data_IF_264825794075
#
_entry.id   IF_264825794075
#
_cell.length_a   1.000
_cell.length_b   1.000
_cell.length_c   1.000
_cell.angle_alpha   90.00
_cell.angle_beta   90.00
_cell.angle_gamma   90.00
#
_symmetry.space_group_name_H-M   'P 1'
#
loop_
_entity.id
_entity.type
_entity.pdbx_description
1 polymer ?
#
# COMPACT_ATOMS: atom_id res chain seq x y z
N UNK A 1 -48.54 -23.17 -4.39
CA UNK A 1 -47.98 -21.72 -3.93
C UNK A 1 -46.52 -22.13 -3.42
N UNK A 2 -45.81 -21.78 -4.09
CA UNK A 2 -43.88 -21.75 -3.67
C UNK A 2 -43.03 -21.36 -3.71
N UNK A 3 -43.06 -20.37 -2.37
CA UNK A 3 -42.18 -19.16 -2.24
C UNK A 3 -41.31 -19.57 -1.25
N UNK A 4 -40.88 -20.29 -1.53
CA UNK A 4 -39.15 -20.99 -0.53
C UNK A 4 -37.67 -20.99 -1.38
N UNK A 5 -37.82 -20.91 -2.94
CA UNK A 5 -36.80 -20.75 -3.44
C UNK A 5 -35.84 -19.77 -3.62
N UNK A 6 -36.89 -18.43 -3.63
CA UNK A 6 -36.42 -16.94 -3.89
C UNK A 6 -35.32 -16.33 -2.71
N UNK A 7 -35.96 -16.65 -1.41
CA UNK A 7 -35.21 -15.98 -0.67
C UNK A 7 -34.14 -16.48 0.06
N UNK A 8 -33.54 -17.71 -0.75
CA UNK A 8 -32.23 -18.48 -0.14
C UNK A 8 -31.15 -17.70 -1.49
N UNK A 9 -31.57 -17.75 -2.44
CA UNK A 9 -30.63 -16.69 -3.65
C UNK A 9 -29.87 -15.89 -2.90
N UNK A 10 -31.16 -15.00 -2.67
CA UNK A 10 -30.77 -13.13 -2.52
C UNK A 10 -29.60 -12.71 -1.49
N UNK A 11 -30.32 -14.02 -0.08
CA UNK A 11 -29.34 -13.91 0.96
C UNK A 11 -27.81 -14.54 1.16
N UNK A 12 -27.55 -15.41 0.09
CA UNK A 12 -26.17 -16.46 -0.27
C UNK A 12 -25.86 -15.50 -1.20
N UNK A 13 -26.41 -14.69 -2.23
CA UNK A 13 -25.37 -13.50 -3.02
C UNK A 13 -25.30 -12.69 -1.95
N UNK A 14 -26.12 -12.17 -1.10
CA UNK A 14 -25.34 -10.99 -0.04
C UNK A 14 -24.70 -11.41 0.74
N UNK A 15 -24.94 -12.65 1.37
CA UNK A 15 -23.59 -13.15 2.03
C UNK A 15 -22.54 -13.32 0.81
N UNK A 16 -22.49 -13.70 0.45
CA UNK A 16 -20.96 -13.75 -0.91
C UNK A 16 -20.57 -12.22 -1.41
N UNK A 17 -21.33 -11.37 -0.95
CA UNK A 17 -20.95 -9.92 -1.90
C UNK A 17 -20.41 -9.14 -0.10
N UNK A 18 -20.80 -9.70 0.97
CA UNK A 18 -20.92 -9.23 2.24
C UNK A 18 -19.37 -9.98 2.87
N UNK A 19 -19.21 -11.18 2.27
CA UNK A 19 -17.67 -11.83 2.18
C UNK A 19 -16.96 -11.43 1.55
N UNK A 20 -17.03 -10.40 0.67
CA UNK A 20 -15.71 -9.34 0.29
C UNK A 20 -14.85 -9.59 1.68
N UNK A 21 -13.93 -10.46 1.89
CA UNK A 21 -12.61 -10.33 2.61
C UNK A 21 -12.27 -9.34 1.65
N UNK A 22 -11.91 -8.28 1.58
CA UNK A 22 -10.51 -7.57 0.71
C UNK A 22 -9.26 -8.77 0.52
N UNK A 23 -9.03 -9.20 -0.61
CA UNK A 23 -8.18 -9.93 -0.82
C UNK A 23 -6.76 -9.33 0.48
N UNK A 24 -6.61 -10.69 0.63
CA UNK A 24 -5.25 -10.02 2.10
C UNK A 24 -4.47 -9.29 1.05
N UNK A 25 -3.85 -8.62 1.02
CA UNK A 25 -3.35 -7.76 0.72
C UNK A 25 -1.56 -8.06 1.15
N UNK A 26 -1.14 -8.83 -0.27
CA UNK A 26 0.39 -9.62 -0.10
C UNK A 26 1.27 -8.47 -1.25
N UNK A 27 2.23 -8.07 0.41
CA UNK A 27 3.20 -7.63 -0.23
C UNK A 27 4.49 -7.88 1.00
N UNK A 28 5.06 -7.43 0.82
CA UNK A 28 6.79 -7.24 1.57
C UNK A 28 7.30 -5.71 1.79
N UNK A 29 7.87 -5.58 2.60
CA UNK A 29 7.94 -4.34 3.24
C UNK A 29 9.57 -3.75 3.86
N UNK A 30 10.72 -3.03 3.46
CA UNK A 30 11.53 -3.18 4.70
C UNK A 30 12.19 -1.76 4.32
N UNK A 31 13.53 -0.94 4.78
CA UNK A 31 13.91 0.09 4.83
C UNK A 31 15.97 -0.55 4.98
N UNK A 32 15.86 0.75 3.77
CA UNK A 32 17.26 0.83 3.58
C UNK A 32 18.04 2.13 3.72
N UNK A 33 18.58 2.55 4.42
CA UNK A 33 18.80 3.91 4.81
C UNK A 33 17.92 4.93 5.18
N UNK A 34 17.84 5.73 3.81
CA UNK A 34 17.07 6.52 3.38
C UNK A 34 15.64 6.11 2.65
N UNK A 35 15.40 5.10 2.23
CA UNK A 35 14.77 4.59 1.45
C UNK A 35 13.77 3.36 1.87
N UNK A 36 12.65 3.47 1.79
CA UNK A 36 11.08 2.35 2.73
C UNK A 36 10.92 1.65 1.05
N UNK A 37 11.40 0.56 0.98
CA UNK A 37 11.07 -0.31 -0.41
C UNK A 37 9.75 -1.13 0.24
N UNK A 38 8.93 -1.73 -0.91
CA UNK A 38 7.66 -2.10 -0.73
C UNK A 38 7.85 -3.36 -2.29
N UNK A 39 7.26 -4.36 -2.09
CA UNK A 39 7.22 -5.59 -2.87
C UNK A 39 5.92 -5.92 -3.28
N UNK A 40 5.07 -5.84 -3.80
CA UNK A 40 3.92 -7.22 -4.76
C UNK A 40 4.16 -8.48 -4.95
N UNK A 41 3.89 -8.85 -3.84
CA UNK A 41 3.85 -10.42 -3.57
C UNK A 41 2.48 -10.88 -4.25
N UNK A 42 1.50 -10.32 -5.11
CA UNK A 42 -0.14 -10.43 -5.66
C UNK A 42 0.62 -11.12 -6.53
N UNK A 43 0.01 -12.06 -7.00
CA UNK A 43 -0.06 -13.13 -8.23
C UNK A 43 -0.56 -12.28 -9.42
N UNK A 44 -1.72 -11.06 -8.83
CA UNK A 44 -2.85 -10.68 -9.72
C UNK A 44 -1.71 -9.29 -10.26
N UNK A 45 -1.11 -8.45 -9.90
CA UNK A 45 -0.52 -7.20 -9.70
C UNK A 45 -1.22 -6.31 -9.66
N UNK A 46 -2.07 -6.66 -8.31
CA UNK A 46 -2.89 -5.40 -8.37
C UNK A 46 -3.00 -4.40 -6.84
N UNK A 47 -1.40 -4.60 -6.34
CA UNK A 47 -1.33 -4.19 -5.51
C UNK A 47 -0.94 -2.45 -5.61
N UNK A 48 -0.53 -1.83 -6.81
CA UNK A 48 -0.78 -0.56 -7.14
C UNK A 48 -2.04 0.23 -6.75
N UNK A 49 -3.19 -0.51 -7.00
CA UNK A 49 -4.16 -0.26 -7.03
C UNK A 49 -5.29 -0.06 -5.40
N UNK A 50 -3.99 -0.69 -4.76
CA UNK A 50 -4.43 -0.59 -3.46
C UNK A 50 -3.29 0.28 -2.25
N UNK A 51 -2.62 0.78 -3.06
CA UNK A 51 -1.25 1.43 -2.51
C UNK A 51 -1.78 2.51 -1.26
N UNK A 52 -3.06 3.57 -0.92
CA UNK A 52 -3.55 3.88 -0.10
C UNK A 52 -3.82 3.14 1.21
N UNK A 53 -4.30 2.10 1.11
CA UNK A 53 -4.37 1.37 2.10
C UNK A 53 -2.87 0.55 2.68
N UNK A 54 -1.85 0.20 1.58
CA UNK A 54 -0.38 -0.27 1.72
C UNK A 54 0.08 0.72 2.51
N UNK A 55 -0.20 1.89 2.59
CA UNK A 55 0.96 3.05 3.06
C UNK A 55 0.26 2.91 4.39
N UNK A 56 -1.03 3.12 4.30
CA UNK A 56 -1.92 3.67 5.81
C UNK A 56 -1.37 2.14 6.61
N UNK A 57 -0.98 0.59 6.09
CA UNK A 57 -0.82 -0.53 7.03
C UNK A 57 0.71 -0.03 7.39
N UNK A 58 1.68 0.06 6.58
CA UNK A 58 3.35 0.56 6.67
C UNK A 58 3.35 1.49 7.60
N UNK A 59 3.00 2.72 7.52
CA UNK A 59 2.83 4.03 8.25
C UNK A 59 2.60 3.23 9.90
N UNK A 60 1.61 2.42 9.29
CA UNK A 60 1.42 2.41 11.50
C UNK A 60 2.27 1.39 11.96
N UNK A 61 2.77 0.62 10.57
CA UNK A 61 3.64 -0.66 11.37
C UNK A 61 5.14 0.77 11.80
N UNK A 62 5.44 1.78 10.97
CA UNK A 62 6.97 2.62 11.48
C UNK A 62 6.52 3.56 12.68
N UNK A 63 4.71 3.47 12.81
CA UNK A 63 4.49 4.73 13.93
C UNK A 63 5.11 3.39 14.90
N UNK A 64 4.76 2.11 15.49
CA UNK A 64 4.94 0.98 16.48
C UNK A 64 6.36 0.50 16.79
N UNK A 65 7.23 1.05 15.29
CA UNK A 65 8.53 0.81 15.36
C UNK A 65 9.79 2.04 16.20
N UNK A 66 8.43 2.91 16.08
CA UNK A 66 9.41 4.16 16.57
C UNK A 66 8.75 5.08 17.51
N UNK A 67 8.01 4.57 17.83
CA UNK A 67 7.22 4.90 19.36
C UNK A 67 6.49 6.18 18.64
N UNK A 68 6.34 6.82 17.46
CA UNK A 68 5.54 7.77 17.37
C UNK A 68 3.76 7.48 17.26
N UNK A 69 3.81 8.93 17.60
CA UNK A 69 1.83 8.74 18.25
C UNK A 69 1.17 10.04 17.38
N UNK A 70 0.56 10.05 16.18
CA UNK A 70 0.01 10.44 15.41
C UNK A 70 -1.23 11.46 16.01
N UNK A 71 -1.67 11.05 17.36
CA UNK A 71 -2.19 11.86 18.48
C UNK A 71 -2.06 12.94 18.47
N UNK A 72 -0.39 13.27 18.91
CA UNK A 72 0.59 13.96 19.71
C UNK A 72 0.69 15.10 18.78
N UNK A 73 0.90 15.12 17.12
CA UNK A 73 1.89 15.72 16.65
C UNK A 73 1.05 16.48 15.62
N UNK A 74 -0.30 16.74 15.55
CA UNK A 74 -0.98 17.09 14.58
C UNK A 74 -1.76 16.74 12.98
N UNK A 75 -0.99 15.44 12.73
CA UNK A 75 -1.07 14.84 11.64
C UNK A 75 0.09 15.50 10.81
N UNK A 76 1.39 16.52 11.17
CA UNK A 76 1.49 17.17 10.36
C UNK A 76 2.98 17.08 9.90
N UNK A 77 3.69 15.83 10.67
CA UNK A 77 5.14 14.91 10.22
C UNK A 77 4.98 13.69 10.36
N UNK A 78 3.99 12.96 9.30
CA UNK A 78 4.28 11.44 10.21
C UNK A 78 5.94 10.28 9.02
N UNK A 79 6.32 10.01 10.58
CA UNK A 79 7.74 9.51 10.09
C UNK A 79 7.63 9.11 8.44
N UNK A 80 6.66 8.74 7.72
CA UNK A 80 7.02 7.91 6.45
C UNK A 80 7.24 9.52 5.59
N UNK A 81 6.99 10.60 5.98
CA UNK A 81 7.71 11.81 5.09
C UNK A 81 8.95 12.06 4.86
N UNK A 82 9.36 11.21 6.10
CA UNK A 82 11.36 11.32 6.03
C UNK A 82 12.03 10.43 4.84
N UNK A 83 10.90 9.27 4.50
CA UNK A 83 11.39 8.33 3.47
C UNK A 83 11.37 8.36 2.47
N UNK A 84 12.13 8.35 1.10
CA UNK A 84 11.67 8.17 -0.24
C UNK A 84 11.20 6.47 -0.62
N UNK A 85 10.09 6.55 -0.48
CA UNK A 85 9.57 5.51 -0.95
C UNK A 85 9.39 5.08 -2.38
N UNK A 86 9.83 3.87 -2.41
CA UNK A 86 9.65 2.71 -4.01
C UNK A 86 8.74 1.84 -3.55
N UNK A 87 7.96 1.32 -4.79
CA UNK A 87 7.53 0.04 -4.98
C UNK A 87 7.75 -1.32 -6.16
N UNK A 88 8.06 -2.26 -5.56
CA UNK A 88 8.65 -2.87 -7.08
C UNK A 88 6.77 -3.62 -7.11
N UNK A 89 6.50 -3.39 -8.67
CA UNK A 89 5.38 -4.46 -9.23
C UNK A 89 5.59 -5.13 -9.45
N UNK A 90 4.10 -6.08 -9.54
CA UNK A 90 4.32 -7.60 -9.96
C UNK A 90 4.93 -7.75 -11.55
N UNK A 91 5.42 -6.93 -12.05
CA UNK A 91 6.27 -6.86 -13.40
C UNK A 91 7.79 -7.02 -13.22
N UNK A 92 8.15 -6.84 -11.89
CA UNK A 92 9.22 -6.52 -11.28
C UNK A 92 9.83 -5.06 -11.43
N UNK A 93 8.69 -4.05 -12.06
CA UNK A 93 9.47 -2.53 -12.53
C UNK A 93 9.22 -2.12 -10.95
N UNK A 94 9.97 -0.67 -10.92
CA UNK A 94 10.37 0.06 -9.98
C UNK A 94 9.18 1.30 -10.10
N UNK A 95 8.61 1.97 -9.27
CA UNK A 95 7.87 3.27 -9.33
C UNK A 95 8.41 3.98 -7.47
N UNK A 96 8.45 5.22 -7.86
CA UNK A 96 8.46 6.02 -7.02
C UNK A 96 7.13 6.33 -5.88
N UNK A 97 6.69 6.36 -4.82
CA UNK A 97 5.65 6.72 -4.14
C UNK A 97 5.73 7.91 -3.39
N UNK A 98 4.50 8.87 -3.47
CA UNK A 98 4.40 9.94 -3.34
C UNK A 98 3.36 9.72 -2.27
N UNK A 99 3.64 10.92 -0.70
CA UNK A 99 2.97 10.70 -0.07
C UNK A 99 2.99 12.13 0.57
N UNK A 100 1.76 12.47 1.52
CA UNK A 100 1.74 13.82 1.82
C UNK A 100 2.84 14.11 2.84
N UNK A 101 2.38 15.26 3.95
CA UNK A 101 3.39 15.06 5.22
C UNK A 101 2.68 14.62 6.18
N UNK A 102 0.66 14.40 6.26
CA UNK A 102 0.72 13.30 7.27
C UNK A 102 0.71 11.53 6.65
N UNK A 103 1.76 11.52 5.78
CA UNK A 103 1.97 10.14 5.34
C UNK A 103 0.84 9.59 4.49
N UNK A 104 -0.07 10.47 3.97
CA UNK A 104 -1.19 9.69 3.16
C UNK A 104 -1.08 9.62 1.56
N UNK A 105 -1.25 8.39 0.81
CA UNK A 105 -0.51 8.39 -0.11
C UNK A 105 -1.63 9.46 -1.37
N UNK A 106 -0.08 10.03 -2.12
CA UNK A 106 -0.96 10.76 -3.57
C UNK A 106 -0.89 10.02 -4.47
N UNK A 107 0.18 9.45 -5.07
CA UNK A 107 0.66 9.08 -6.44
C UNK A 107 1.63 7.91 -6.69
N UNK A 108 1.97 7.46 -7.63
CA UNK A 108 3.14 6.78 -8.34
C UNK A 108 3.49 6.99 -9.46
N UNK A 109 4.74 7.01 -9.56
CA UNK A 109 5.53 7.53 -10.46
C UNK A 109 6.80 6.71 -11.28
N UNK A 110 6.02 6.08 -12.16
CA UNK A 110 6.77 4.84 -13.14
C UNK A 110 8.44 5.67 -13.07
N UNK A 111 9.06 4.49 -12.60
CA UNK A 111 10.69 4.70 -12.89
C UNK A 111 11.45 3.74 -13.93
N UNK A 112 10.89 2.98 -14.22
CA UNK A 112 11.09 2.25 -15.87
C UNK A 112 12.33 1.56 -15.70
N UNK A 113 12.91 0.82 -14.39
CA UNK A 113 13.82 0.08 -13.51
C UNK A 113 13.63 -0.98 -12.91
N UNK A 114 14.26 -2.11 -13.46
CA UNK A 114 14.40 -3.29 -12.78
C UNK A 114 15.47 -3.45 -11.72
N UNK A 115 16.05 -2.56 -11.74
CA UNK A 115 17.39 -2.83 -11.15
C UNK A 115 17.13 -2.02 -9.76
N UNK A 116 17.75 -2.46 -8.44
CA UNK A 116 17.62 -1.87 -7.28
C UNK A 116 18.21 -0.37 -7.03
N UNK A 117 19.20 -0.43 -7.25
CA UNK A 117 20.42 0.47 -6.95
C UNK A 117 20.40 1.48 -7.58
N UNK A 118 19.83 1.29 -9.57
CA UNK A 118 19.11 2.63 -10.19
C UNK A 118 17.75 3.06 -9.40
N UNK A 119 16.81 2.32 -9.47
CA UNK A 119 15.78 2.68 -8.96
C UNK A 119 16.07 3.74 -7.41
N UNK A 120 16.85 3.38 -6.56
CA UNK A 120 17.15 4.01 -5.33
C UNK A 120 17.71 5.48 -5.44
N UNK A 121 18.80 5.26 -6.61
CA UNK A 121 19.15 6.30 -6.72
C UNK A 121 18.31 7.88 -7.61
N UNK A 122 17.56 6.93 -8.32
CA UNK A 122 16.07 7.66 -9.23
C UNK A 122 15.22 8.52 -7.84
N UNK A 123 15.11 7.67 -6.88
CA UNK A 123 13.82 8.01 -6.04
C UNK A 123 14.42 9.03 -5.20
N UNK A 124 15.57 9.41 -4.96
CA UNK A 124 16.23 10.63 -4.46
C UNK A 124 15.99 12.18 -4.53
N UNK A 125 16.00 11.98 -6.44
CA UNK A 125 15.70 13.07 -6.80
C UNK A 125 14.30 13.53 -7.67
N UNK A 126 13.49 12.36 -7.25
CA UNK A 126 11.83 12.49 -7.36
C UNK A 126 10.72 14.01 -6.47
N UNK A 127 9.69 14.32 -6.83
CA UNK A 127 9.05 15.23 -5.40
C UNK A 127 7.89 14.55 -5.00
#
# INVERSE_FOLDING_TARGET
>A
MNTSTQLTDTASLTAALMSVRPSRIQFDWGTDNWVLWIEDLSITGTLLDQMAEVIDRVGFAVELQTGWDHREENDTFHPLFGYRLLLRDATGLWHGIRVDAAGRFISTTPLQELDYEIAYDKVMWID
#
